data_IF_919620972192
#
_entry.id   IF_919620972192
#
_cell.length_a   1.000
_cell.length_b   1.000
_cell.length_c   1.000
_cell.angle_alpha   90.00
_cell.angle_beta   90.00
_cell.angle_gamma   90.00
#
_symmetry.space_group_name_H-M   'P 1'
#
loop_
_entity.id
_entity.type
_entity.pdbx_description
1 polymer ?
#
# COMPACT_ATOMS: atom_id res chain seq x y z
N UNK A 1 17.15 3.86 1.74
CA UNK A 1 16.15 4.27 2.98
C UNK A 1 15.87 2.66 3.38
N UNK A 2 15.62 2.59 4.80
CA UNK A 2 15.24 1.70 5.10
C UNK A 2 13.45 1.63 5.03
N UNK A 3 12.81 0.57 4.43
CA UNK A 3 11.56 0.14 4.36
C UNK A 3 11.08 0.24 5.55
N UNK A 4 9.73 1.25 6.26
CA UNK A 4 9.37 1.23 7.46
C UNK A 4 7.78 0.93 7.47
N UNK A 5 7.09 -0.19 7.52
CA UNK A 5 5.82 -0.65 7.42
C UNK A 5 5.29 0.94 8.28
N UNK A 6 3.83 1.73 7.74
CA UNK A 6 3.55 2.45 8.47
C UNK A 6 2.04 1.45 9.02
N UNK A 7 2.02 1.37 10.89
CA UNK A 7 1.34 1.29 11.36
C UNK A 7 -0.49 2.05 10.98
N UNK A 8 -1.27 0.88 10.99
CA UNK A 8 -2.82 1.46 11.18
C UNK A 8 -2.73 2.78 11.64
N UNK A 9 -2.64 2.80 13.36
CA UNK A 9 -2.68 4.49 14.34
C UNK A 9 -1.97 5.31 13.73
N UNK A 10 -0.41 5.19 12.74
CA UNK A 10 -0.15 6.23 12.05
C UNK A 10 -1.19 6.67 10.62
N UNK A 11 -1.39 5.03 10.14
CA UNK A 11 -2.68 5.74 9.01
C UNK A 11 -3.63 6.28 9.20
N UNK A 12 -4.46 6.26 10.33
CA UNK A 12 -5.32 7.34 10.84
C UNK A 12 -5.12 8.15 11.44
N UNK A 13 -3.52 8.89 11.51
CA UNK A 13 -2.86 9.89 11.95
C UNK A 13 -2.71 10.99 10.56
N UNK A 14 -3.04 10.08 9.28
CA UNK A 14 -2.91 10.98 8.05
C UNK A 14 -4.00 11.43 7.56
N UNK A 15 -4.89 11.12 8.08
CA UNK A 15 -6.23 11.38 7.16
C UNK A 15 -6.70 10.88 6.08
N UNK A 16 -6.18 9.78 5.91
CA UNK A 16 -6.44 9.25 4.60
C UNK A 16 -8.22 8.60 3.89
N UNK A 17 -8.07 9.06 3.15
CA UNK A 17 -9.32 9.44 2.54
C UNK A 17 -9.90 8.03 1.75
N UNK A 18 -10.87 7.42 2.19
CA UNK A 18 -11.47 6.34 0.82
C UNK A 18 -11.44 6.31 -0.42
N UNK A 19 -11.20 5.75 -1.23
CA UNK A 19 -11.25 6.03 -2.61
C UNK A 19 -9.87 6.87 -3.44
N UNK A 20 -9.21 8.17 -2.81
CA UNK A 20 -8.57 8.48 -2.92
C UNK A 20 -6.79 8.15 -3.10
N UNK A 21 -5.93 8.22 -4.20
CA UNK A 21 -4.54 7.50 -4.57
C UNK A 21 -3.68 8.10 -3.86
N UNK A 22 -2.55 7.58 -3.02
CA UNK A 22 -1.72 8.05 -2.26
C UNK A 22 -0.55 7.16 -2.90
N UNK A 23 0.79 8.04 -3.16
CA UNK A 23 2.12 7.69 -3.05
C UNK A 23 2.72 6.48 -2.07
N UNK A 24 2.25 5.07 -2.43
CA UNK A 24 3.28 4.43 -1.22
C UNK A 24 4.07 3.73 -1.77
N UNK A 25 4.95 2.99 -0.39
CA UNK A 25 5.95 1.77 -1.07
C UNK A 25 5.48 1.21 -0.12
N UNK A 26 5.94 -0.69 -0.75
CA UNK A 26 4.67 -2.11 -0.47
C UNK A 26 5.81 -3.16 -1.13
N UNK A 27 5.16 -3.80 0.01
CA UNK A 27 6.23 -5.03 -0.23
C UNK A 27 5.43 -5.82 -1.51
N UNK A 28 6.08 -5.90 -2.61
CA UNK A 28 5.85 -6.93 -3.60
C UNK A 28 5.87 -8.08 -3.40
N UNK A 29 5.00 -9.08 -3.35
CA UNK A 29 5.43 -10.96 -3.54
C UNK A 29 5.37 -11.41 -4.92
N UNK A 30 6.14 -11.52 -5.45
CA UNK A 30 6.30 -12.06 -6.64
C UNK A 30 5.36 -13.67 -6.86
N UNK A 31 4.80 -13.63 -7.60
CA UNK A 31 3.94 -15.44 -7.50
C UNK A 31 3.99 -16.64 -7.88
N UNK A 32 4.76 -16.42 -8.67
CA UNK A 32 5.90 -17.14 -9.55
C UNK A 32 7.24 -17.70 -8.49
N UNK A 33 8.08 -17.25 -7.88
CA UNK A 33 9.53 -17.23 -7.40
C UNK A 33 9.42 -17.33 -6.20
N UNK A 34 8.43 -16.57 -5.53
CA UNK A 34 8.27 -15.78 -4.02
C UNK A 34 9.21 -14.77 -3.43
N UNK A 35 10.02 -14.06 -4.12
CA UNK A 35 10.89 -13.05 -4.24
C UNK A 35 10.33 -11.76 -3.44
N UNK A 36 10.40 -11.20 -2.67
CA UNK A 36 9.55 -10.36 -1.97
C UNK A 36 10.50 -8.97 -2.47
N UNK A 37 9.76 -8.28 -3.28
CA UNK A 37 11.04 -6.81 -3.78
C UNK A 37 9.88 -5.26 -3.22
N UNK A 38 10.69 -4.60 -2.86
CA UNK A 38 9.93 -3.16 -2.34
C UNK A 38 10.06 -2.68 -3.73
N UNK A 39 8.36 -2.12 -3.82
CA UNK A 39 8.02 -1.36 -4.61
C UNK A 39 7.57 -0.15 -4.64
N UNK A 40 7.51 1.02 -5.20
CA UNK A 40 6.71 2.40 -5.34
C UNK A 40 5.88 2.54 -6.32
N UNK A 41 4.49 2.81 -5.42
CA UNK A 41 3.32 3.09 -6.88
C UNK A 41 2.35 3.96 -6.14
N UNK A 42 1.52 3.60 -6.96
CA UNK A 42 -0.12 5.03 -6.27
C UNK A 42 -1.12 3.52 -6.12
N UNK A 43 -1.35 3.63 -4.71
CA UNK A 43 -2.68 2.67 -3.86
C UNK A 43 -3.80 3.86 -3.61
N UNK A 44 -4.49 3.12 -4.21
CA UNK A 44 -6.24 3.54 -3.54
C UNK A 44 -6.62 2.91 -2.65
N UNK A 45 -6.96 4.10 -1.52
CA UNK A 45 -6.91 3.89 -0.35
C UNK A 45 -8.36 3.31 0.11
N UNK A 46 -8.36 2.16 1.08
CA UNK A 46 -9.63 1.28 0.98
C UNK A 46 -9.98 1.06 2.46
N UNK A 47 -11.04 1.94 3.19
CA UNK A 47 -11.56 1.84 4.00
C UNK A 47 -11.85 0.46 4.94
N UNK A 48 -12.64 -0.45 5.46
CA UNK A 48 -13.49 -1.01 6.26
C UNK A 48 -12.72 -1.69 7.10
N UNK A 49 -13.83 -1.87 7.95
CA UNK A 49 -13.91 -2.42 9.60
C UNK A 49 -12.85 -1.79 10.53
N UNK A 50 -12.92 -0.17 9.75
CA UNK A 50 -11.89 0.30 10.99
C UNK A 50 -10.20 0.36 10.53
N UNK A 51 -9.95 -0.22 9.68
CA UNK A 51 -8.52 -0.80 9.38
C UNK A 51 -8.35 -0.36 7.79
N UNK A 52 -7.26 0.22 7.66
CA UNK A 52 -7.10 0.95 6.51
C UNK A 52 -5.83 0.22 5.35
N UNK A 53 -6.37 -0.29 4.10
CA UNK A 53 -5.70 -0.42 2.72
C UNK A 53 -5.44 -0.11 1.78
N UNK A 54 -4.48 -0.43 0.85
CA UNK A 54 -4.55 0.21 -0.09
C UNK A 54 -4.11 -1.25 -1.55
N UNK A 55 -5.08 -0.61 -2.57
CA UNK A 55 -5.46 -1.46 -3.69
C UNK A 55 -4.27 -0.65 -4.98
N UNK A 56 -3.41 -1.58 -4.96
CA UNK A 56 -2.10 -1.24 -5.85
C UNK A 56 -2.62 -2.00 -7.64
N UNK A 57 -2.32 -1.49 -9.07
CA UNK A 57 -2.61 -2.31 -9.98
C UNK A 57 -0.85 -2.43 -10.14
N UNK A 58 -0.86 -3.59 -10.42
CA UNK A 58 0.37 -4.37 -10.50
C UNK A 58 1.08 -4.43 -12.27
N UNK A 59 2.03 -4.87 -12.84
CA UNK A 59 2.44 -4.11 -13.97
C UNK A 59 1.81 -4.84 -15.01
N UNK A 60 0.70 -6.44 -14.53
CA UNK A 60 -0.04 -7.08 -15.66
C UNK A 60 -1.12 -6.59 -15.72
N UNK A 61 -2.00 -5.09 -14.69
CA UNK A 61 -2.90 -4.61 -14.87
C UNK A 61 -3.70 -5.11 -13.85
N UNK A 62 -3.52 -5.90 -12.84
CA UNK A 62 -4.29 -6.53 -11.89
C UNK A 62 -4.76 -5.84 -10.36
N UNK A 63 -5.64 -5.61 -10.20
CA UNK A 63 -5.59 -5.28 -8.36
C UNK A 63 -5.15 -5.76 -7.43
N UNK A 64 -3.60 -6.10 -6.92
CA UNK A 64 -3.75 -6.38 -5.54
C UNK A 64 -3.68 -5.38 -4.04
N UNK A 65 -4.53 -5.93 -3.11
CA UNK A 65 -4.73 -5.27 -1.80
C UNK A 65 -3.44 -5.40 -1.30
N UNK A 66 -2.87 -4.34 -0.73
CA UNK A 66 -1.54 -4.49 0.11
C UNK A 66 -1.98 -3.75 1.27
N UNK A 67 -1.43 -4.34 2.12
CA UNK A 67 -1.60 -4.45 4.10
C UNK A 67 -0.27 -3.34 4.43
N UNK A 68 0.74 -4.13 4.16
CA UNK A 68 2.01 -3.10 4.57
C UNK A 68 2.57 -2.29 3.49
N UNK A 69 2.21 -1.07 4.03
CA UNK A 69 2.49 -0.46 3.08
C UNK A 69 3.51 1.11 3.89
N UNK A 70 4.25 1.97 3.15
CA UNK A 70 4.49 2.87 3.88
C UNK A 70 4.02 4.47 2.75
N UNK A 71 3.23 5.09 3.53
CA UNK A 71 3.02 6.43 2.69
C UNK A 71 4.09 6.92 2.56
N UNK A 72 4.42 7.53 0.96
CA UNK A 72 5.50 8.21 0.94
C UNK A 72 4.73 9.99 0.58
N UNK A 73 4.14 10.22 0.29
CA UNK A 73 2.62 11.69 -0.40
C UNK A 73 1.58 11.08 -0.43
N UNK A 74 0.89 12.56 0.02
CA UNK A 74 -0.69 12.86 -0.06
C UNK A 74 -0.87 13.56 -1.65
#
# INVERSE_FOLDING_TARGET
MAFRVTTQGELHNLDIVAGQQYQIRYINKDYYNGEETIEEGMGTAIITDGNIYFSVVDPYGMDKLVMQVQVIQR
#
